data_IF_853724333158
#
_entry.id   IF_853724333158
#
_cell.length_a   1.000
_cell.length_b   1.000
_cell.length_c   1.000
_cell.angle_alpha   90.00
_cell.angle_beta   90.00
_cell.angle_gamma   90.00
#
_symmetry.space_group_name_H-M   'P 1'
#
loop_
_entity.id
_entity.type
_entity.pdbx_description
1 polymer ?
#
# COMPACT_ATOMS: atom_id res chain seq x y z
N UNK A 1 -11.35 -27.67 -0.51
CA UNK A 1 -12.51 -26.43 -0.45
C UNK A 1 -12.09 -25.06 -0.94
N UNK A 2 -12.96 -25.28 -1.92
CA UNK A 2 -12.58 -23.75 -2.31
C UNK A 2 -12.96 -22.60 -1.48
N UNK A 3 -12.73 -21.81 -1.01
CA UNK A 3 -12.87 -20.07 -1.17
C UNK A 3 -13.84 -19.38 -1.20
N UNK A 4 -14.68 -19.61 -1.34
CA UNK A 4 -16.20 -19.22 -1.80
C UNK A 4 -16.44 -17.52 -1.63
N UNK A 5 -15.46 -16.96 -0.38
CA UNK A 5 -15.51 -15.97 0.43
C UNK A 5 -15.20 -14.43 -1.15
N UNK A 6 -15.62 -12.98 -1.02
CA UNK A 6 -15.37 -11.72 -1.44
C UNK A 6 -13.95 -12.01 -0.84
N UNK A 7 -12.90 -12.03 -1.82
CA UNK A 7 -11.46 -11.68 -1.68
C UNK A 7 -11.11 -10.68 -2.29
N UNK A 8 -10.95 -9.54 -1.52
CA UNK A 8 -10.10 -8.19 -1.48
C UNK A 8 -8.51 -8.14 -1.26
N UNK A 9 -7.74 -7.01 -1.89
CA UNK A 9 -6.76 -7.55 -2.18
C UNK A 9 -6.65 -5.31 -1.73
N UNK A 10 -5.92 -5.46 -0.49
CA UNK A 10 -5.30 -4.40 -0.10
C UNK A 10 -4.06 -3.52 -0.61
N UNK A 11 -3.61 -2.80 -1.65
CA UNK A 11 -2.64 -2.57 -1.99
C UNK A 11 -1.97 -1.43 -1.57
N UNK A 12 -1.05 -1.14 -0.72
CA UNK A 12 -0.55 0.17 -0.36
C UNK A 12 0.77 0.91 -1.27
N UNK A 13 0.48 2.12 -2.43
CA UNK A 13 1.19 1.98 -3.78
C UNK A 13 0.50 1.74 -4.90
N UNK A 14 -0.60 1.62 -5.34
CA UNK A 14 -1.05 1.21 -5.95
C UNK A 14 -1.03 1.53 -7.48
N UNK A 15 -0.99 2.76 -7.59
CA UNK A 15 -0.45 3.55 -8.94
C UNK A 15 0.30 3.13 -9.91
N UNK A 16 1.47 2.44 -9.55
CA UNK A 16 2.52 2.31 -10.36
C UNK A 16 3.03 1.25 -10.03
N UNK A 17 4.43 0.52 -11.14
CA UNK A 17 5.02 -0.24 -10.90
C UNK A 17 4.74 -1.73 -10.34
N UNK A 18 5.25 -1.87 -9.38
CA UNK A 18 4.79 -3.58 -8.40
C UNK A 18 3.35 -3.61 -8.01
N UNK A 19 3.37 -2.40 -7.29
CA UNK A 19 1.88 -2.48 -6.74
C UNK A 19 1.21 -2.51 -7.76
N UNK A 20 1.14 -1.34 -9.27
CA UNK A 20 0.15 -1.68 -10.18
C UNK A 20 -0.09 -3.09 -10.66
N UNK A 21 1.10 -3.60 -11.20
CA UNK A 21 1.29 -5.00 -11.36
C UNK A 21 0.30 -6.38 -10.57
N UNK A 22 0.28 -6.11 -9.35
CA UNK A 22 0.07 -6.92 -8.66
C UNK A 22 -1.76 -6.40 -8.59
N UNK A 23 -2.42 -5.34 -8.76
CA UNK A 23 -3.66 -5.32 -8.81
C UNK A 23 -3.69 -5.61 -9.91
N UNK A 24 -3.69 -5.66 -11.31
CA UNK A 24 -3.79 -6.35 -12.55
C UNK A 24 -4.21 -7.22 -12.12
N UNK A 25 -2.86 -8.26 -11.96
CA UNK A 25 -2.81 -9.54 -11.96
C UNK A 25 -3.84 -10.26 -10.62
N UNK A 26 -3.91 -9.57 -9.56
CA UNK A 26 -4.83 -10.10 -8.43
C UNK A 26 -6.28 -9.98 -9.20
N UNK A 27 -6.86 -8.88 -9.80
CA UNK A 27 -7.89 -8.28 -10.32
C UNK A 27 -8.47 -9.65 -11.36
N UNK A 28 -7.29 -9.83 -12.44
CA UNK A 28 -7.41 -11.23 -13.42
C UNK A 28 -7.82 -12.40 -12.49
N UNK A 29 -7.51 -12.74 -11.42
CA UNK A 29 -7.92 -13.90 -10.68
C UNK A 29 -8.98 -13.68 -9.87
N UNK A 30 -9.93 -12.69 -9.96
CA UNK A 30 -10.77 -12.60 -9.23
C UNK A 30 -10.82 -12.40 -8.11
N UNK A 31 -9.92 -11.17 -7.61
CA UNK A 31 -9.70 -9.75 -6.32
C UNK A 31 -10.31 -9.23 -6.62
N UNK A 32 -11.03 -8.46 -5.69
CA UNK A 32 -11.45 -6.67 -5.70
C UNK A 32 -9.85 -6.28 -5.05
N UNK A 33 -10.01 -4.92 -5.71
CA UNK A 33 -9.01 -4.05 -5.37
C UNK A 33 -9.44 -2.47 -4.46
N UNK A 34 -8.38 -2.95 -3.06
CA UNK A 34 -8.70 -1.37 -2.41
C UNK A 34 -7.07 -0.73 -2.80
N UNK A 35 -7.15 0.03 -3.53
CA UNK A 35 -5.73 0.57 -3.78
C UNK A 35 -5.75 2.11 -3.57
N UNK A 36 -4.28 2.11 -2.46
CA UNK A 36 -4.05 3.04 -2.03
C UNK A 36 -3.00 4.30 -2.35
N UNK A 37 -2.63 5.33 -3.01
CA UNK A 37 -1.72 6.00 -3.47
C UNK A 37 -2.04 7.46 -3.45
N UNK A 38 -0.57 7.79 -3.60
CA UNK A 38 -0.26 9.04 -3.46
C UNK A 38 0.17 10.53 -4.87
N UNK A 39 -0.67 10.13 -5.62
CA UNK A 39 -0.39 10.95 -7.11
C UNK A 39 -0.70 12.29 -7.09
N UNK A 40 0.07 13.03 -7.76
CA UNK A 40 -0.01 14.74 -7.69
C UNK A 40 -0.96 14.57 -9.57
N UNK A 41 -1.82 15.41 -9.55
CA UNK A 41 -2.21 16.16 -11.07
C UNK A 41 -1.99 15.33 -11.98
N UNK A 42 -0.87 15.56 -12.78
CA UNK A 42 -0.06 15.00 -13.60
C UNK A 42 -0.18 13.25 -13.66
N UNK A 43 -0.45 12.03 -12.95
CA UNK A 43 -0.58 11.30 -12.84
C UNK A 43 -1.63 10.47 -12.62
N UNK A 44 -2.09 11.44 -12.40
CA UNK A 44 -4.32 10.70 -12.04
C UNK A 44 -4.79 10.50 -13.33
N UNK A 45 -4.66 10.77 -14.90
CA UNK A 45 -4.89 10.03 -15.67
C UNK A 45 -4.51 8.89 -16.21
N UNK A 46 -3.33 8.11 -15.47
CA UNK A 46 -2.71 7.28 -15.21
C UNK A 46 -3.34 6.17 -14.32
N UNK A 47 -3.50 6.54 -13.23
CA UNK A 47 -4.54 6.74 -12.15
C UNK A 47 -6.10 5.71 -12.90
N UNK A 48 -6.95 6.52 -13.62
CA UNK A 48 -7.74 6.52 -14.17
C UNK A 48 -7.81 5.09 -15.00
N UNK A 49 -6.71 5.31 -15.86
CA UNK A 49 -6.15 4.35 -16.80
C UNK A 49 -6.24 2.49 -16.47
N UNK A 50 -5.36 2.34 -14.86
CA UNK A 50 -5.34 1.29 -14.34
C UNK A 50 -6.88 0.82 -13.27
N UNK A 51 -7.28 2.05 -13.36
CA UNK A 51 -8.66 1.43 -12.67
C UNK A 51 -10.07 0.91 -13.47
N UNK A 52 -9.87 1.10 -14.99
CA UNK A 52 -10.49 1.49 -16.14
C UNK A 52 -9.83 -0.27 -16.56
N UNK A 53 -9.00 -0.67 -16.49
CA UNK A 53 -8.36 -1.97 -17.06
C UNK A 53 -8.58 -3.09 -15.83
N UNK A 54 -8.73 -2.72 -14.59
CA UNK A 54 -9.38 -3.46 -13.30
C UNK A 54 -10.94 -3.80 -13.46
N UNK A 55 -11.59 -2.45 -13.69
CA UNK A 55 -13.07 -2.95 -14.21
C UNK A 55 -13.24 -3.79 -15.52
N UNK A 56 -12.48 -3.20 -16.10
CA UNK A 56 -12.45 -4.17 -17.74
C UNK A 56 -12.46 -5.94 -17.31
N UNK A 57 -11.53 -6.09 -16.52
CA UNK A 57 -11.34 -7.64 -16.09
C UNK A 57 -12.77 -8.61 -15.05
N UNK A 58 -14.24 -7.44 -15.05
CA UNK A 58 -14.97 -7.26 -14.34
C UNK A 58 -14.64 -7.65 -12.50
N UNK A 59 -13.79 -6.59 -12.12
CA UNK A 59 -13.34 -6.55 -10.79
C UNK A 59 -13.65 -5.17 -10.27
N UNK A 60 -14.12 -5.03 -9.07
CA UNK A 60 -13.83 -3.71 -8.44
C UNK A 60 -13.07 -2.92 -8.08
N UNK A 61 -12.52 -1.77 -8.16
CA UNK A 61 -11.51 -1.04 -7.85
C UNK A 61 -11.71 0.22 -7.20
N UNK A 62 -11.62 -0.31 -6.14
CA UNK A 62 -11.55 1.09 -4.94
C UNK A 62 -10.44 1.81 -4.70
N UNK A 63 -10.27 2.98 -5.35
CA UNK A 63 -8.58 3.85 -5.26
C UNK A 63 -8.91 5.12 -4.31
N UNK A 64 -7.75 5.06 -3.82
CA UNK A 64 -8.27 6.20 -2.76
C UNK A 64 -6.92 6.69 -2.81
N UNK A 65 -6.68 8.40 -3.26
CA UNK A 65 -5.17 9.24 -3.32
C UNK A 65 -5.25 9.65 -2.06
N UNK A 66 -4.46 9.26 -1.10
CA UNK A 66 -3.97 9.69 0.24
C UNK A 66 -2.53 9.03 0.68
N UNK A 67 -2.31 9.88 1.36
CA UNK A 67 -0.51 9.81 2.22
C UNK A 67 -1.19 8.47 3.17
N UNK A 68 -0.17 6.97 2.47
CA UNK A 68 -0.38 6.32 3.77
C UNK A 68 0.22 6.11 5.26
N UNK A 69 0.53 6.93 5.30
CA UNK A 69 1.00 7.19 6.57
C UNK A 69 0.14 8.29 7.70
N UNK A 70 -0.97 8.88 7.10
CA UNK A 70 -1.87 9.44 7.57
C UNK A 70 -3.01 9.08 8.26
N UNK A 71 -2.97 8.99 9.60
CA UNK A 71 -4.20 8.40 10.62
C UNK A 71 -5.14 8.92 10.01
N UNK A 72 -5.83 9.62 9.90
CA UNK A 72 -6.65 10.52 9.69
C UNK A 72 -7.24 10.05 8.50
N UNK A 73 -6.83 9.46 7.28
CA UNK A 73 -7.21 9.55 6.35
C UNK A 73 -6.99 7.58 5.98
N UNK A 74 -5.94 7.26 6.89
CA UNK A 74 -6.16 5.80 7.13
C UNK A 74 -7.51 5.44 7.52
N UNK A 75 -7.75 6.08 8.37
CA UNK A 75 -9.04 5.71 9.29
C UNK A 75 -10.16 5.98 7.64
N UNK A 76 -10.46 6.58 7.56
CA UNK A 76 -11.46 7.65 6.68
C UNK A 76 -11.63 6.26 5.12
N UNK A 77 -10.30 5.93 4.78
CA UNK A 77 -10.22 5.10 3.62
C UNK A 77 -10.32 3.31 4.30
N UNK A 78 -10.26 3.02 5.52
CA UNK A 78 -10.96 2.29 6.18
C UNK A 78 -12.34 2.09 6.13
N UNK A 79 -13.17 3.06 6.73
CA UNK A 79 -14.59 3.41 6.91
C UNK A 79 -15.18 3.54 5.39
N UNK A 80 -14.37 3.79 4.53
CA UNK A 80 -14.77 3.58 2.74
C UNK A 80 -14.89 1.61 2.33
N UNK A 81 -13.55 1.26 2.76
CA UNK A 81 -13.72 0.35 2.85
C UNK A 81 -14.92 -0.97 3.15
N UNK A 82 -15.11 -0.60 4.61
CA UNK A 82 -16.16 -1.20 5.15
C UNK A 82 -17.45 -1.01 4.68
N UNK A 83 -17.81 0.61 4.32
CA UNK A 83 -19.03 0.40 3.62
C UNK A 83 -19.34 -0.66 2.35
N UNK A 84 -18.08 -0.71 1.76
CA UNK A 84 -18.14 -1.90 0.43
C UNK A 84 -18.59 -3.29 0.92
N UNK A 85 -17.62 -3.30 2.04
CA UNK A 85 -17.76 -5.04 3.04
C UNK A 85 -19.45 -4.94 3.45
N UNK A 86 -19.95 -4.02 3.98
CA UNK A 86 -21.62 -3.69 4.20
C UNK A 86 -22.55 -4.74 3.15
N UNK A 87 -22.23 -3.87 2.09
CA UNK A 87 -22.85 -3.75 0.81
C UNK A 87 -22.82 -5.18 0.50
N UNK A 88 -21.57 -6.05 0.62
CA UNK A 88 -21.26 -7.26 0.04
C UNK A 88 -21.93 -8.33 0.99
N UNK A 89 -22.00 -8.15 2.34
CA UNK A 89 -22.89 -8.85 3.34
C UNK A 89 -24.34 -8.48 3.04
N UNK A 90 -25.01 -7.30 2.96
CA UNK A 90 -26.36 -7.81 2.28
C UNK A 90 -26.65 -8.31 1.43
N UNK A 91 -25.66 -8.21 0.65
CA UNK A 91 -26.19 -9.19 -0.68
C UNK A 91 -25.79 -10.85 -0.48
N UNK A 92 -25.44 -11.14 0.70
CA UNK A 92 -24.73 -12.77 1.36
C UNK A 92 -24.11 -12.76 1.18
N UNK A 93 -22.53 -11.88 0.71
CA UNK A 93 -21.22 -12.22 0.24
C UNK A 93 -20.60 -12.02 1.73
N UNK A 94 -19.70 -12.79 1.86
CA UNK A 94 -18.71 -12.69 2.68
C UNK A 94 -17.06 -12.05 2.70
N UNK A 95 -17.35 -11.05 2.60
CA UNK A 95 -16.39 -9.90 2.44
C UNK A 95 -15.01 -10.33 3.18
N UNK A 96 -13.72 -10.19 2.58
CA UNK A 96 -12.51 -10.35 3.71
C UNK A 96 -11.31 -9.50 2.73
N UNK A 97 -10.35 -9.11 3.35
CA UNK A 97 -8.84 -8.47 2.91
C UNK A 97 -8.04 -9.92 2.84
N UNK A 98 -8.15 -10.76 1.64
CA UNK A 98 -7.15 -11.89 1.23
C UNK A 98 -5.69 -11.45 1.66
N UNK A 99 -5.36 -10.20 0.63
CA UNK A 99 -3.96 -10.03 0.63
C UNK A 99 -3.62 -8.84 0.67
N UNK A 100 -3.00 -8.44 1.61
CA UNK A 100 -2.29 -6.69 2.10
C UNK A 100 -0.57 -6.81 1.30
N UNK A 101 -0.34 -5.84 0.56
CA UNK A 101 0.78 -5.72 -0.37
C UNK A 101 1.07 -4.17 0.30
N UNK A 102 2.52 -4.26 1.11
CA UNK A 102 2.76 -2.79 1.01
C UNK A 102 3.95 -2.49 0.25
N UNK A 103 3.98 -1.51 -1.11
CA UNK A 103 4.41 -1.74 -1.60
C UNK A 103 4.77 0.01 -2.34
N UNK A 104 4.97 1.04 -1.13
CA UNK A 104 5.15 2.34 -0.74
C UNK A 104 7.16 2.51 -0.82
N UNK A 105 7.71 3.26 -1.57
CA UNK A 105 8.83 3.81 -2.14
C UNK A 105 8.88 5.25 -2.42
N UNK A 106 8.16 5.80 -1.57
CA UNK A 106 8.12 7.24 -1.39
C UNK A 106 9.33 7.44 -0.12
N UNK A 107 10.85 7.54 -0.22
CA UNK A 107 11.93 8.24 0.59
C UNK A 107 13.16 8.90 0.24
N UNK A 108 13.33 9.44 0.87
CA UNK A 108 14.79 10.36 0.19
C UNK A 108 15.81 9.08 0.13
N UNK A 109 16.47 9.89 -1.17
CA UNK A 109 17.58 9.56 -1.73
C UNK A 109 18.56 10.85 -2.03
N UNK A 110 19.14 10.97 -0.69
CA UNK A 110 20.39 11.98 -0.32
C UNK A 110 21.38 10.89 0.60
N UNK A 111 22.78 11.75 0.60
CA UNK A 111 23.55 11.58 1.21
C UNK A 111 23.15 11.52 2.98
N UNK A 112 24.22 11.14 3.54
CA UNK A 112 23.93 10.87 5.04
C UNK A 112 24.75 12.26 5.46
N UNK A 113 26.05 12.47 5.17
CA UNK A 113 26.95 13.20 4.88
C UNK A 113 26.91 14.29 3.86
N UNK A 114 26.49 15.65 3.93
CA UNK A 114 27.11 16.52 2.49
C UNK A 114 27.36 18.21 2.98
N UNK A 115 28.33 18.63 2.13
CA UNK A 115 29.72 19.80 2.85
C UNK A 115 28.06 21.16 3.17
N UNK A 116 27.09 21.01 2.12
CA UNK A 116 25.92 22.44 2.31
C UNK A 116 25.11 20.91 3.03
N UNK A 117 24.58 21.51 4.26
CA UNK A 117 23.23 20.97 5.33
C UNK A 117 21.98 20.59 4.39
N UNK A 118 21.53 21.19 3.31
CA UNK A 118 20.20 21.07 2.74
C UNK A 118 20.28 20.40 1.74
N UNK A 119 21.69 19.85 1.08
CA UNK A 119 21.85 18.96 -0.07
C UNK A 119 22.07 17.14 1.01
N UNK A 120 21.86 17.30 2.58
CA UNK A 120 22.35 16.14 3.20
C UNK A 120 20.84 15.43 3.99
N UNK A 121 20.33 14.55 4.29
CA UNK A 121 19.85 14.45 4.97
C UNK A 121 19.24 14.93 6.55
N UNK A 122 18.01 15.10 6.84
CA UNK A 122 17.25 15.88 8.15
C UNK A 122 16.50 15.05 9.01
N UNK A 123 16.58 15.27 9.86
CA UNK A 123 15.38 14.77 10.79
C UNK A 123 14.34 14.39 10.10
N UNK A 124 13.46 15.59 9.94
CA UNK A 124 11.98 15.19 8.79
C UNK A 124 12.00 14.26 7.55
N UNK A 125 13.89 14.07 6.64
CA UNK A 125 13.39 13.00 5.50
C UNK A 125 13.43 11.49 6.40
N UNK A 126 14.15 11.74 7.15
CA UNK A 126 14.22 10.38 8.07
C UNK A 126 12.73 10.12 8.58
N UNK A 127 12.16 10.58 9.16
CA UNK A 127 11.10 10.37 9.72
C UNK A 127 9.74 10.36 8.76
N UNK A 128 9.65 10.81 7.82
CA UNK A 128 9.12 10.68 6.94
C UNK A 128 8.92 9.58 5.88
N UNK A 129 10.15 9.10 6.12
CA UNK A 129 10.82 8.23 4.72
C UNK A 129 10.46 6.68 5.79
N UNK A 130 10.97 7.25 7.53
CA UNK A 130 10.60 5.61 8.22
C UNK A 130 8.96 5.37 8.14
N UNK A 131 8.10 6.44 8.64
CA UNK A 131 7.08 6.31 8.70
C UNK A 131 6.03 5.50 7.44
N UNK A 132 6.78 6.65 6.49
CA UNK A 132 5.74 5.93 4.48
C UNK A 132 6.40 4.67 4.73
N UNK A 133 7.40 4.29 4.70
CA UNK A 133 8.42 2.94 3.93
C UNK A 133 8.56 2.15 5.18
N UNK A 134 8.61 2.07 6.17
CA UNK A 134 8.14 0.68 6.99
C UNK A 134 7.30 0.86 7.96
N UNK A 135 7.08 2.39 9.08
CA UNK A 135 6.51 1.85 10.09
C UNK A 135 4.51 1.82 9.74
N UNK A 136 4.29 2.19 8.46
CA UNK A 136 2.52 2.39 7.88
C UNK A 136 2.16 1.18 7.66
N UNK A 137 3.04 0.04 7.55
CA UNK A 137 2.86 -1.20 7.32
C UNK A 137 1.60 -1.84 8.35
N UNK A 138 2.81 -1.57 9.56
CA UNK A 138 2.37 -1.94 10.55
C UNK A 138 0.90 -1.62 11.49
N UNK A 139 0.56 0.05 11.24
CA UNK A 139 -0.60 0.76 11.24
C UNK A 139 -1.56 0.29 10.43
N UNK A 140 -1.64 -0.17 9.06
CA UNK A 140 -2.75 -0.94 8.17
C UNK A 140 -2.85 -1.95 9.05
N UNK A 141 -2.00 -3.05 9.23
CA UNK A 141 -2.30 -4.45 9.49
C UNK A 141 -3.09 -3.93 11.25
N UNK A 142 -2.63 -3.31 11.76
CA UNK A 142 -3.12 -3.30 13.18
C UNK A 142 -5.08 -2.56 13.28
N UNK A 143 -4.69 -2.10 12.38
CA UNK A 143 -5.96 -1.27 12.02
C UNK A 143 -7.05 -2.33 11.41
N UNK A 144 -6.85 -2.94 9.69
CA UNK A 144 -6.99 -4.23 9.02
C UNK A 144 -7.50 -4.84 10.55
N UNK A 145 -6.57 -5.28 11.43
CA UNK A 145 -6.75 -6.44 12.02
C UNK A 145 -7.95 -6.44 13.03
N UNK A 146 -7.83 -5.22 13.55
CA UNK A 146 -8.87 -4.51 14.91
C UNK A 146 -10.38 -4.40 14.47
N UNK A 147 -10.46 -4.07 12.95
CA UNK A 147 -11.08 -3.85 11.88
C UNK A 147 -12.16 -4.74 11.96
N UNK A 148 -11.79 -6.50 11.87
CA UNK A 148 -12.37 -7.24 11.12
C UNK A 148 -12.15 -7.76 9.75
N UNK A 149 -11.27 -7.02 9.29
CA UNK A 149 -10.81 -6.56 8.05
C UNK A 149 -9.90 -7.69 7.30
N UNK A 150 -9.35 -8.72 8.38
CA UNK A 150 -8.54 -10.01 7.77
C UNK A 150 -9.25 -11.34 8.22
N UNK A 151 -9.44 -11.93 7.47
CA UNK A 151 -9.84 -13.59 7.30
C UNK A 151 -9.22 -14.41 7.56
N UNK A 152 -9.18 -15.67 8.22
CA UNK A 152 -7.83 -16.77 8.38
C UNK A 152 -7.69 -17.35 6.75
N UNK A 153 -6.42 -17.10 6.54
CA UNK A 153 -5.77 -17.53 5.50
C UNK A 153 -5.25 -15.56 5.04
N UNK A 154 -5.71 -14.89 5.38
CA UNK A 154 -4.95 -12.98 5.24
C UNK A 154 -3.30 -13.55 5.06
N UNK A 155 -2.98 -12.95 3.90
CA UNK A 155 -1.00 -12.72 3.79
C UNK A 155 -0.89 -11.51 3.44
N UNK A 156 -0.01 -11.13 4.25
CA UNK A 156 1.12 -9.78 4.36
C UNK A 156 2.20 -10.18 3.29
N UNK A 157 2.44 -8.80 2.41
CA UNK A 157 3.55 -9.00 1.70
C UNK A 157 3.70 -7.37 2.17
N UNK A 158 5.78 -7.39 2.09
CA UNK A 158 5.99 -6.08 2.31
C UNK A 158 7.70 -6.01 1.01
N UNK A 159 7.13 -4.95 -0.24
CA UNK A 159 8.54 -4.58 -0.76
C UNK A 159 9.54 -4.42 0.26
N UNK A 160 10.63 -4.81 0.05
CA UNK A 160 11.91 -4.69 0.21
C UNK A 160 12.63 -4.12 -0.98
N UNK A 161 13.99 -4.06 -0.17
CA UNK A 161 15.04 -3.93 -1.73
C UNK A 161 16.72 -4.39 -0.49
N UNK A 162 17.36 -4.88 -1.83
CA UNK A 162 18.76 -5.45 -1.65
C UNK A 162 19.49 -4.29 -0.66
N UNK A 163 19.29 -2.82 -0.73
CA UNK A 163 19.50 -1.96 0.16
C UNK A 163 19.32 -1.84 2.11
N UNK A 164 18.34 -2.95 2.37
CA UNK A 164 18.38 -3.17 3.60
C UNK A 164 19.52 -4.13 4.35
N UNK A 165 20.32 -4.33 2.84
CA UNK A 165 21.82 -5.33 3.77
C UNK A 165 23.07 -4.78 2.98
N UNK A 166 22.80 -3.71 1.29
CA UNK A 166 24.16 -3.67 1.13
C UNK A 166 23.87 -2.17 1.33
N UNK A 167 24.98 -1.67 0.92
CA UNK A 167 25.54 -0.28 1.29
C UNK A 167 25.64 0.25 -0.16
N UNK A 168 24.35 1.15 -0.61
CA UNK A 168 24.24 2.19 -1.89
C UNK A 168 24.21 3.24 -1.67
N UNK A 169 24.96 4.42 -2.52
CA UNK A 169 25.52 5.58 -2.24
C UNK A 169 23.80 6.69 -2.44
N UNK A 170 23.80 7.35 -1.18
CA UNK A 170 22.50 8.10 -1.27
C UNK A 170 21.31 7.19 -0.70
N UNK A 171 21.18 6.22 -0.99
CA UNK A 171 20.11 5.51 -0.48
C UNK A 171 19.93 4.94 1.13
N UNK A 172 20.57 5.59 1.90
CA UNK A 172 20.95 5.29 3.30
C UNK A 172 19.50 5.12 3.98
N UNK A 173 18.89 6.06 4.17
CA UNK A 173 17.60 6.62 4.59
C UNK A 173 16.71 5.97 4.08
N UNK A 174 16.26 5.38 2.87
CA UNK A 174 15.55 4.31 2.05
C UNK A 174 16.08 2.62 3.01
N UNK A 175 17.60 2.25 2.76
CA UNK A 175 18.30 1.55 3.86
C UNK A 175 17.51 1.24 4.99
N UNK A 176 17.92 2.04 6.13
CA UNK A 176 16.97 1.88 7.37
C UNK A 176 15.62 1.86 6.92
N UNK A 177 15.14 2.66 6.49
CA UNK A 177 13.44 2.61 6.54
C UNK A 177 13.41 0.74 5.58
N UNK A 178 14.05 -0.05 5.23
CA UNK A 178 13.59 -1.32 4.73
C UNK A 178 14.05 -2.37 5.49
N UNK A 179 14.86 -2.07 5.91
CA UNK A 179 15.57 -3.29 7.31
C UNK A 179 14.73 -2.96 8.54
N UNK A 180 14.48 -1.26 9.18
CA UNK A 180 13.20 -1.90 10.03
C UNK A 180 12.01 -2.27 9.11
N UNK A 181 11.35 -2.34 7.85
CA UNK A 181 10.60 -3.07 7.66
C UNK A 181 10.49 -4.70 7.42
N UNK A 182 11.95 -5.16 7.40
CA UNK A 182 12.17 -6.51 7.38
C UNK A 182 12.23 -6.90 8.80
N UNK A 183 12.42 -6.11 9.86
CA UNK A 183 12.63 -6.29 11.33
C UNK A 183 11.35 -6.43 12.07
#
# INVERSE_FOLDING_TARGET
MTDDRERWALILGASSGMGEATALTLAANGYRICGIHLDFRAAIAHVDDVKAKIEALGSEALYINMNAADDDKRAAALATLRERFDRSLSEGREPYVRVVMHSLAFGSLVPFLAEDPKAGVDRKKMEMTQDVMANSLVYWVQDLWRGGFLGHGSKIYAMTSEGSTRVVPSYGVVSSAKAALES
#
